data_IF_887008295206
#
_entry.id   IF_887008295206
#
_cell.length_a   1.000
_cell.length_b   1.000
_cell.length_c   1.000
_cell.angle_alpha   90.00
_cell.angle_beta   90.00
_cell.angle_gamma   90.00
#
_symmetry.space_group_name_H-M   'P 1'
#
loop_
_entity.id
_entity.type
_entity.pdbx_description
1 polymer ?
#
# COMPACT_ATOMS: atom_id res chain seq x y z
N UNK A 1 7.31 37.97 29.04
CA UNK A 1 8.35 36.93 28.60
C UNK A 1 7.82 35.54 28.34
N UNK A 2 7.19 35.31 26.90
CA UNK A 2 6.85 34.02 26.87
C UNK A 2 7.44 33.45 25.53
N UNK A 3 8.85 33.14 25.13
CA UNK A 3 9.28 33.08 24.11
C UNK A 3 9.34 31.30 23.75
N UNK A 4 8.35 30.94 23.92
CA UNK A 4 8.00 29.27 23.57
C UNK A 4 7.87 29.24 21.84
N UNK A 5 9.46 29.14 21.84
CA UNK A 5 9.90 28.88 20.73
C UNK A 5 10.24 27.75 20.81
N UNK A 6 9.36 26.39 20.82
CA UNK A 6 9.51 24.88 20.78
C UNK A 6 9.85 24.36 19.37
N UNK A 7 10.87 24.35 19.54
CA UNK A 7 11.73 23.92 17.68
C UNK A 7 10.71 22.72 17.65
N UNK A 8 10.63 22.57 16.54
CA UNK A 8 9.49 21.46 15.26
C UNK A 8 10.80 20.30 15.69
N UNK A 9 10.39 18.63 16.44
CA UNK A 9 11.41 18.42 17.16
C UNK A 9 11.09 16.86 16.41
N UNK A 10 9.58 17.09 16.12
CA UNK A 10 8.99 15.93 15.95
C UNK A 10 8.29 15.39 16.61
N UNK A 11 7.06 14.01 16.40
CA UNK A 11 6.42 13.16 17.24
C UNK A 11 6.93 12.36 18.02
N UNK A 12 6.81 12.67 20.02
CA UNK A 12 7.11 11.13 20.52
C UNK A 12 7.22 9.94 19.64
N UNK A 13 8.47 8.79 19.77
CA UNK A 13 8.10 7.83 19.62
C UNK A 13 8.36 6.95 20.71
N UNK A 14 8.05 5.27 20.62
CA UNK A 14 8.20 4.10 21.58
C UNK A 14 9.34 3.77 21.37
N UNK A 15 10.55 4.24 21.82
CA UNK A 15 11.97 3.68 21.87
C UNK A 15 12.47 2.32 21.92
N UNK A 16 11.55 1.04 22.28
CA UNK A 16 11.68 -0.16 22.42
C UNK A 16 12.12 -0.28 21.20
N UNK A 17 13.08 -1.25 21.41
CA UNK A 17 13.71 -1.71 19.78
C UNK A 17 12.71 -3.22 19.05
N UNK A 18 13.15 -3.26 18.20
CA UNK A 18 11.89 -4.75 16.97
C UNK A 18 13.18 -5.38 17.39
N UNK A 19 12.34 -7.15 17.13
CA UNK A 19 12.73 -7.85 17.54
C UNK A 19 14.00 -8.30 15.89
N UNK A 20 15.32 -9.14 16.65
CA UNK A 20 15.35 -9.09 15.00
C UNK A 20 15.38 -9.81 14.18
N UNK A 21 14.62 -10.10 12.80
CA UNK A 21 14.50 -11.14 12.20
C UNK A 21 15.26 -12.90 12.42
N UNK A 22 14.63 -13.84 12.49
CA UNK A 22 15.63 -15.20 12.79
C UNK A 22 15.03 -16.28 11.36
N UNK A 23 16.10 -17.34 11.46
CA UNK A 23 15.94 -18.14 10.45
C UNK A 23 14.71 -19.01 10.27
N UNK A 24 13.61 -18.01 10.65
CA UNK A 24 11.91 -19.24 10.50
C UNK A 24 11.76 -18.81 9.22
N UNK A 25 11.02 -20.31 8.94
CA UNK A 25 10.17 -19.78 7.86
C UNK A 25 9.18 -19.08 7.45
N UNK A 26 8.46 -18.54 6.63
CA UNK A 26 7.67 -18.36 6.30
C UNK A 26 6.45 -18.55 4.95
N UNK A 27 5.52 -19.03 5.54
CA UNK A 27 4.88 -19.81 4.34
C UNK A 27 3.69 -19.06 3.90
N UNK A 28 2.99 -19.15 2.75
CA UNK A 28 1.86 -18.89 2.31
C UNK A 28 1.54 -19.91 1.24
N UNK A 29 0.63 -19.31 0.29
CA UNK A 29 -0.39 -20.28 -0.69
C UNK A 29 0.71 -21.06 -1.81
N UNK A 30 1.62 -20.19 -2.24
CA UNK A 30 2.04 -20.53 -4.04
C UNK A 30 3.97 -20.68 -2.98
N UNK A 31 4.68 -20.16 -2.33
CA UNK A 31 5.87 -19.85 -1.91
C UNK A 31 5.78 -20.31 -0.30
N UNK A 32 7.39 -20.60 -0.14
CA UNK A 32 7.83 -20.80 1.38
C UNK A 32 8.79 -20.44 1.14
N UNK A 33 9.19 -19.30 2.30
CA UNK A 33 10.52 -18.40 2.70
C UNK A 33 11.58 -19.28 3.42
N UNK A 34 12.28 -19.99 3.09
CA UNK A 34 13.12 -21.03 3.92
C UNK A 34 14.48 -20.19 3.87
N UNK A 35 15.09 -20.34 5.63
CA UNK A 35 16.88 -20.09 4.76
C UNK A 35 17.10 -20.83 3.91
N UNK A 36 18.56 -20.08 3.74
CA UNK A 36 19.16 -20.27 2.46
C UNK A 36 20.05 -21.50 2.54
N UNK A 37 19.71 -22.45 2.45
CA UNK A 37 20.86 -23.62 2.31
C UNK A 37 21.52 -24.19 1.15
N UNK A 38 22.59 -23.49 1.06
CA UNK A 38 23.28 -24.22 -0.34
C UNK A 38 23.67 -25.65 -0.92
N UNK A 39 23.53 -26.58 -0.21
CA UNK A 39 23.63 -28.06 -0.30
C UNK A 39 22.25 -28.16 -1.02
N UNK A 40 21.05 -28.08 -0.13
CA UNK A 40 19.82 -28.69 -0.91
C UNK A 40 19.30 -27.21 -2.13
N UNK A 41 19.46 -25.84 -2.06
CA UNK A 41 19.02 -24.84 -2.80
C UNK A 41 20.35 -24.88 -4.03
N UNK A 42 21.17 -24.77 -4.12
CA UNK A 42 22.36 -24.23 -4.69
C UNK A 42 22.37 -24.16 -6.03
N UNK A 43 22.48 -26.26 -6.49
CA UNK A 43 22.49 -26.00 -7.69
C UNK A 43 21.44 -26.42 -8.88
N UNK A 44 20.22 -25.98 -8.11
CA UNK A 44 19.00 -26.07 -8.69
C UNK A 44 18.77 -24.21 -9.21
N UNK A 45 19.45 -24.06 -7.93
CA UNK A 45 19.19 -22.14 -8.40
C UNK A 45 20.52 -21.62 -9.52
N UNK A 46 21.63 -22.29 -9.34
CA UNK A 46 22.69 -22.41 -10.51
C UNK A 46 22.31 -22.67 -11.86
N UNK A 47 21.49 -23.78 -12.13
CA UNK A 47 21.16 -24.25 -13.30
C UNK A 47 19.96 -23.26 -13.97
N UNK A 48 18.86 -22.71 -12.95
CA UNK A 48 17.63 -21.75 -13.30
C UNK A 48 18.44 -20.62 -13.67
N UNK A 49 19.98 -19.93 -13.31
CA UNK A 49 19.97 -18.30 -13.16
C UNK A 49 21.34 -18.37 -13.83
N UNK A 50 22.10 -19.14 -14.67
CA UNK A 50 23.73 -19.40 -15.39
C UNK A 50 23.20 -19.66 -16.67
N UNK A 51 23.82 -18.90 -17.10
CA UNK A 51 24.42 -19.54 -18.93
C UNK A 51 23.58 -17.88 -19.60
N UNK A 52 24.62 -17.89 -20.79
CA UNK A 52 24.03 -16.34 -21.45
C UNK A 52 23.18 -15.49 -21.97
N UNK A 53 21.87 -16.90 -21.77
CA UNK A 53 20.64 -15.91 -22.14
C UNK A 53 20.42 -15.62 -20.90
N UNK A 54 21.08 -16.19 -19.50
CA UNK A 54 20.28 -16.03 -17.99
C UNK A 54 21.26 -14.68 -17.22
N UNK A 55 22.10 -14.35 -17.63
CA UNK A 55 22.98 -13.48 -17.65
C UNK A 55 22.73 -11.92 -16.67
N UNK A 56 21.55 -11.69 -17.58
CA UNK A 56 20.93 -10.59 -17.60
C UNK A 56 19.90 -10.43 -16.22
N UNK A 57 19.75 -11.60 -15.80
CA UNK A 57 19.52 -11.32 -14.09
C UNK A 57 20.03 -10.82 -13.54
N UNK A 58 21.22 -11.31 -13.55
CA UNK A 58 22.59 -10.78 -12.34
C UNK A 58 23.00 -8.74 -12.30
N UNK A 59 22.23 -8.13 -13.78
CA UNK A 59 22.62 -7.14 -14.21
C UNK A 59 22.97 -5.87 -13.41
N UNK A 60 21.65 -6.38 -12.13
CA UNK A 60 21.60 -5.45 -11.06
C UNK A 60 21.96 -5.85 -9.69
N UNK A 61 22.89 -6.92 -9.88
CA UNK A 61 23.02 -7.59 -8.23
C UNK A 61 24.51 -7.29 -8.41
N UNK A 62 25.04 -7.07 -7.02
CA UNK A 62 26.23 -7.21 -6.40
C UNK A 62 27.23 -8.12 -6.67
N UNK A 63 27.16 -9.23 -7.16
CA UNK A 63 27.89 -10.31 -7.60
C UNK A 63 26.80 -10.82 -8.60
N UNK A 64 27.80 -11.90 -9.34
CA UNK A 64 27.45 -12.83 -10.32
C UNK A 64 27.70 -11.53 -11.46
N UNK A 65 26.89 -12.19 -13.10
CA UNK A 65 27.10 -13.76 -13.18
C UNK A 65 27.85 -14.66 -12.73
N UNK A 66 27.69 -15.92 -12.83
CA UNK A 66 28.19 -17.28 -12.00
C UNK A 66 28.84 -17.89 -13.81
N UNK A 67 30.15 -18.11 -13.99
CA UNK A 67 30.24 -19.24 -14.83
C UNK A 67 30.29 -20.59 -14.24
N UNK A 68 30.52 -20.68 -12.83
CA UNK A 68 31.34 -21.86 -12.75
C UNK A 68 30.49 -22.23 -11.34
N UNK A 69 30.06 -23.53 -11.04
CA UNK A 69 28.71 -23.90 -10.28
C UNK A 69 29.92 -23.85 -8.91
N UNK A 70 31.08 -23.52 -8.67
CA UNK A 70 32.27 -23.81 -7.29
C UNK A 70 32.57 -22.16 -6.83
N UNK A 71 32.34 -21.47 -8.13
CA UNK A 71 32.18 -19.47 -7.44
C UNK A 71 30.82 -19.39 -7.10
N UNK A 72 29.91 -19.81 -7.65
CA UNK A 72 28.58 -19.67 -7.27
C UNK A 72 28.38 -20.23 -5.35
N UNK A 73 28.64 -21.40 -5.49
CA UNK A 73 28.28 -22.11 -3.99
C UNK A 73 29.13 -21.51 -3.32
N UNK A 74 30.41 -20.98 -3.17
CA UNK A 74 31.16 -20.40 -2.20
C UNK A 74 30.54 -19.04 -2.05
N UNK A 75 30.13 -18.59 -2.93
CA UNK A 75 29.51 -16.81 -2.27
C UNK A 75 28.03 -17.42 -1.86
N UNK A 76 27.41 -18.51 -2.09
CA UNK A 76 26.15 -18.71 -1.14
C UNK A 76 26.70 -18.76 -0.51
N UNK A 77 27.66 -20.02 0.38
CA UNK A 77 27.87 -20.44 1.56
C UNK A 77 28.11 -19.68 2.32
N UNK A 78 29.03 -18.15 2.13
CA UNK A 78 29.21 -17.11 2.97
C UNK A 78 28.03 -16.30 3.38
N UNK A 79 27.51 -16.17 1.86
CA UNK A 79 25.82 -15.26 2.39
C UNK A 79 24.74 -16.01 3.27
N UNK A 80 24.86 -17.44 2.75
CA UNK A 80 24.01 -17.81 3.99
C UNK A 80 24.69 -18.13 5.78
N UNK A 81 25.43 -17.68 5.99
CA UNK A 81 26.17 -18.00 7.07
C UNK A 81 25.90 -16.66 7.97
N UNK A 82 25.78 -15.27 7.27
CA UNK A 82 25.38 -14.16 7.69
C UNK A 82 23.90 -13.90 8.44
N UNK A 83 24.42 -13.20 9.38
CA UNK A 83 22.76 -12.51 10.32
C UNK A 83 22.48 -11.36 9.78
N UNK A 84 23.02 -10.61 8.93
CA UNK A 84 23.10 -9.55 8.21
C UNK A 84 23.66 -9.34 6.89
N UNK A 85 23.59 -9.37 5.84
CA UNK A 85 22.38 -9.82 5.57
C UNK A 85 21.68 -11.19 5.62
N UNK A 86 20.22 -11.23 5.91
CA UNK A 86 19.27 -12.51 6.05
C UNK A 86 18.98 -13.42 4.93
N UNK A 87 19.96 -14.29 4.33
CA UNK A 87 19.04 -14.68 3.03
C UNK A 87 18.30 -16.30 3.28
N UNK A 88 17.21 -16.06 2.36
CA UNK A 88 15.82 -17.13 2.40
C UNK A 88 16.57 -17.51 0.91
N UNK A 89 15.76 -18.75 0.56
CA UNK A 89 15.32 -19.12 -0.99
C UNK A 89 13.94 -19.08 -0.58
N UNK A 90 13.45 -18.57 -1.96
CA UNK A 90 11.82 -18.76 -1.82
C UNK A 90 11.77 -20.28 -2.66
N UNK A 91 11.03 -20.58 -2.27
CA UNK A 91 10.26 -22.22 -3.04
C UNK A 91 8.77 -22.74 -3.18
N UNK A 92 8.92 -23.09 -4.10
CA UNK A 92 7.61 -23.67 -4.28
C UNK A 92 6.85 -24.79 -3.38
N UNK A 93 5.80 -24.28 -3.13
CA UNK A 93 4.92 -24.97 -2.22
C UNK A 93 4.67 -26.44 -2.23
N UNK A 94 4.18 -26.25 -3.84
CA UNK A 94 3.54 -27.71 -4.88
C UNK A 94 4.29 -28.55 -4.49
N UNK A 95 5.57 -28.21 -5.41
CA UNK A 95 7.54 -29.40 -5.20
C UNK A 95 8.46 -28.97 -4.63
N UNK A 96 8.28 -28.38 -3.75
CA UNK A 96 9.48 -27.56 -3.19
C UNK A 96 11.24 -27.07 -3.47
N UNK A 97 10.80 -26.85 -5.31
CA UNK A 97 11.64 -26.45 -5.96
C UNK A 97 12.26 -24.79 -5.57
N UNK A 98 13.44 -24.38 -5.57
CA UNK A 98 13.35 -23.22 -5.26
C UNK A 98 13.22 -22.28 -6.70
N UNK A 99 12.97 -21.20 -6.77
CA UNK A 99 12.36 -20.39 -7.31
C UNK A 99 12.99 -18.86 -7.37
N UNK A 100 13.97 -18.63 -6.33
CA UNK A 100 14.68 -17.56 -6.35
C UNK A 100 15.21 -17.50 -5.21
N UNK A 101 15.35 -16.34 -4.36
CA UNK A 101 16.05 -15.82 -3.49
C UNK A 101 15.44 -14.25 -2.79
N UNK A 102 15.55 -14.17 -1.66
CA UNK A 102 15.83 -12.43 -0.91
C UNK A 102 16.15 -12.39 0.31
N UNK A 103 16.52 -11.40 0.56
CA UNK A 103 17.17 -11.06 1.57
C UNK A 103 16.64 -10.03 2.50
N UNK A 104 16.56 -10.39 3.80
CA UNK A 104 16.77 -9.09 4.85
C UNK A 104 17.86 -8.67 5.07
N UNK A 105 18.16 -7.41 4.76
CA UNK A 105 19.30 -6.62 4.95
C UNK A 105 19.12 -5.18 5.99
N UNK A 106 20.09 -4.57 6.43
CA UNK A 106 20.49 -3.31 7.07
C UNK A 106 19.28 -3.08 8.07
N UNK A 107 19.50 -4.31 9.20
CA UNK A 107 18.80 -4.93 10.01
C UNK A 107 18.74 -4.04 11.06
N UNK A 108 18.31 -2.77 11.55
CA UNK A 108 18.74 -1.68 12.28
C UNK A 108 17.29 -1.68 13.69
N UNK A 109 17.35 -2.58 14.52
CA UNK A 109 16.52 -2.69 15.59
C UNK A 109 16.08 -2.02 16.70
N UNK A 110 17.30 -1.11 16.43
CA UNK A 110 16.77 0.03 17.77
C UNK A 110 16.20 1.08 16.78
N UNK A 111 16.51 1.33 15.24
CA UNK A 111 15.60 2.40 14.48
C UNK A 111 14.33 1.94 13.87
N UNK A 112 14.33 0.23 14.42
CA UNK A 112 13.18 -0.46 13.68
C UNK A 112 13.17 -0.33 12.39
N UNK A 113 14.25 -0.56 11.37
CA UNK A 113 14.02 -0.22 9.77
C UNK A 113 14.80 -2.01 9.78
N UNK A 114 14.42 -1.97 8.24
CA UNK A 114 14.88 -3.33 7.83
C UNK A 114 14.47 -3.21 6.29
N UNK A 115 15.52 -3.57 5.36
CA UNK A 115 15.28 -3.37 4.02
C UNK A 115 15.35 -4.96 3.58
N UNK A 116 14.50 -4.90 2.36
CA UNK A 116 14.21 -6.41 1.68
C UNK A 116 14.86 -5.67 0.24
N UNK A 117 16.02 -6.67 0.18
CA UNK A 117 16.97 -6.52 -1.18
C UNK A 117 17.85 -7.79 -1.76
N UNK A 118 18.70 -7.80 -2.42
CA UNK A 118 19.53 -8.65 -3.09
C UNK A 118 18.67 -9.96 -3.56
N UNK A 119 17.25 -9.41 -4.32
CA UNK A 119 16.31 -10.57 -4.77
C UNK A 119 16.65 -11.16 -5.77
N UNK A 120 16.43 -12.20 -6.31
CA UNK A 120 16.82 -12.98 -7.84
C UNK A 120 15.80 -13.81 -7.69
N UNK A 121 14.81 -13.50 -8.82
CA UNK A 121 13.95 -14.60 -8.91
C UNK A 121 14.41 -15.47 -10.95
N UNK A 122 14.35 -16.53 -10.58
CA UNK A 122 14.28 -17.43 -11.62
C UNK A 122 13.50 -17.08 -12.70
N UNK A 123 13.39 -17.62 -13.64
CA UNK A 123 12.14 -17.35 -15.10
C UNK A 123 10.90 -17.83 -14.68
N UNK A 124 11.24 -19.15 -13.67
CA UNK A 124 9.99 -20.08 -12.90
C UNK A 124 8.95 -19.24 -12.23
N UNK A 125 9.62 -17.90 -11.48
CA UNK A 125 8.98 -17.08 -10.30
C UNK A 125 8.38 -15.89 -10.97
N UNK A 126 9.45 -15.31 -12.33
CA UNK A 126 8.91 -14.24 -12.38
C UNK A 126 7.01 -14.12 -13.18
N UNK A 127 6.86 -12.82 -12.59
CA UNK A 127 5.60 -12.65 -13.32
C UNK A 127 4.44 -13.70 -12.79
N UNK A 128 4.88 -14.34 -11.25
CA UNK A 128 3.48 -15.19 -11.12
C UNK A 128 3.20 -15.07 -9.89
N UNK A 129 1.94 -15.17 -9.19
CA UNK A 129 1.59 -14.91 -7.89
C UNK A 129 2.37 -14.97 -6.49
N UNK A 130 3.67 -15.85 -6.53
CA UNK A 130 4.16 -16.39 -5.88
C UNK A 130 5.38 -15.49 -5.89
N UNK A 131 6.12 -14.61 -6.70
CA UNK A 131 6.77 -13.23 -6.66
C UNK A 131 6.22 -12.24 -5.84
N UNK A 132 4.90 -12.04 -6.02
CA UNK A 132 4.23 -11.45 -5.30
C UNK A 132 4.13 -11.30 -3.58
N UNK A 133 3.61 -13.16 -3.76
CA UNK A 133 3.43 -13.45 -2.09
C UNK A 133 4.85 -13.44 -1.28
N UNK A 134 5.67 -13.85 -2.11
CA UNK A 134 7.11 -13.59 -1.25
C UNK A 134 7.46 -12.65 -0.55
N UNK A 135 7.65 -11.18 -1.44
CA UNK A 135 7.52 -9.80 -0.71
C UNK A 135 6.06 -9.50 0.56
N UNK A 136 4.86 -9.77 0.01
CA UNK A 136 4.10 -9.60 0.96
C UNK A 136 4.61 -10.65 2.53
N UNK A 137 4.98 -12.12 2.48
CA UNK A 137 5.50 -12.52 3.79
C UNK A 137 6.31 -11.69 4.38
N UNK A 138 7.12 -11.67 3.50
CA UNK A 138 8.46 -10.98 4.11
C UNK A 138 8.31 -9.25 4.94
N UNK A 139 6.88 -8.33 4.17
CA UNK A 139 7.05 -6.88 4.88
C UNK A 139 6.07 -7.31 6.24
N UNK A 140 5.13 -8.38 5.51
CA UNK A 140 3.92 -8.85 6.64
C UNK A 140 4.64 -9.33 8.36
N UNK A 141 5.77 -9.88 7.67
CA UNK A 141 6.35 -10.72 8.90
C UNK A 141 7.45 -9.62 9.79
N UNK A 142 8.12 -8.73 9.02
CA UNK A 142 9.03 -7.53 9.65
C UNK A 142 8.02 -6.31 9.89
N UNK A 143 6.69 -6.36 9.89
CA UNK A 143 6.09 -5.03 10.57
C UNK A 143 5.38 -5.45 11.98
N UNK A 144 4.18 -6.67 11.41
CA UNK A 144 3.39 -7.36 12.22
C UNK A 144 4.19 -8.13 13.32
N UNK A 145 4.82 -8.69 12.96
CA UNK A 145 5.58 -9.42 14.05
C UNK A 145 6.88 -9.49 14.61
N UNK A 146 7.84 -8.51 13.51
CA UNK A 146 8.85 -8.15 14.70
C UNK A 146 9.08 -6.74 15.06
N UNK A 147 7.71 -5.95 14.56
CA UNK A 147 7.78 -4.78 14.86
C UNK A 147 8.67 -3.83 14.45
N UNK A 148 8.85 -3.72 13.27
CA UNK A 148 9.51 -2.96 12.44
C UNK A 148 8.71 -1.37 11.83
N UNK A 149 9.30 -0.67 12.22
CA UNK A 149 8.51 0.60 11.81
C UNK A 149 8.75 1.16 10.35
N UNK A 150 9.72 0.78 9.35
CA UNK A 150 9.99 0.91 8.17
C UNK A 150 10.43 -0.27 7.75
N UNK A 151 10.02 -0.73 6.45
CA UNK A 151 10.44 -1.36 5.38
C UNK A 151 10.70 -0.92 4.06
N UNK A 152 11.92 -1.04 3.90
CA UNK A 152 13.02 -0.48 2.78
C UNK A 152 12.82 -1.42 1.68
N UNK A 153 13.08 -0.88 0.22
CA UNK A 153 13.48 -1.23 -0.96
C UNK A 153 14.73 -0.39 -1.38
N UNK A 154 15.33 -0.74 -1.77
CA UNK A 154 16.40 0.05 -2.82
C UNK A 154 17.11 -0.85 -4.13
N UNK A 155 17.12 -0.04 -4.99
CA UNK A 155 17.22 -0.65 -6.67
C UNK A 155 18.02 0.19 -7.38
N UNK A 156 18.84 -0.08 -7.67
CA UNK A 156 19.90 0.75 -8.93
C UNK A 156 18.61 1.54 -10.06
N UNK A 157 18.60 2.75 -9.89
CA UNK A 157 17.79 3.80 -10.63
C UNK A 157 17.19 3.50 -12.05
N UNK A 158 18.36 2.49 -12.57
CA UNK A 158 18.55 2.43 -14.03
C UNK A 158 17.53 0.88 -14.05
N UNK A 159 16.77 0.19 -12.97
CA UNK A 159 16.60 -1.17 -13.15
C UNK A 159 14.88 -1.07 -12.88
N UNK A 160 14.45 -0.45 -14.31
CA UNK A 160 13.16 0.28 -14.33
C UNK A 160 12.10 -0.93 -13.55
N UNK A 161 12.53 -1.95 -14.02
CA UNK A 161 11.44 -3.09 -13.60
C UNK A 161 11.08 -3.56 -11.87
N UNK A 162 12.61 -3.30 -11.14
CA UNK A 162 12.54 -3.17 -9.73
C UNK A 162 11.57 -1.73 -9.35
N UNK A 163 11.73 -0.74 -9.33
CA UNK A 163 11.24 0.32 -9.54
C UNK A 163 9.85 -0.23 -9.69
N UNK A 164 9.28 -0.45 -11.01
CA UNK A 164 7.66 -0.80 -10.63
C UNK A 164 7.34 -1.77 -10.10
N UNK A 165 8.21 -2.77 -9.54
CA UNK A 165 7.76 -3.68 -9.10
C UNK A 165 7.52 -3.20 -6.96
N UNK A 166 8.37 -2.02 -7.01
CA UNK A 166 8.63 -1.26 -5.80
C UNK A 166 7.08 -0.37 -5.64
N UNK A 167 6.68 -0.29 -6.38
CA UNK A 167 6.27 0.84 -6.45
C UNK A 167 4.72 0.24 -6.70
N UNK A 168 4.41 -0.96 -7.57
CA UNK A 168 3.41 -1.79 -7.58
C UNK A 168 2.99 -2.47 -5.80
N UNK A 169 3.89 -2.76 -5.51
CA UNK A 169 3.52 -3.16 -3.97
C UNK A 169 3.19 -2.18 -3.22
N UNK A 170 3.33 -1.04 -3.74
CA UNK A 170 2.67 -0.14 -2.51
C UNK A 170 3.53 0.23 -1.56
N UNK A 171 4.83 0.53 -1.95
CA UNK A 171 5.95 1.61 -1.76
C UNK A 171 6.23 2.78 -2.08
N UNK A 172 6.30 3.77 -1.29
CA UNK A 172 6.26 4.91 -1.67
C UNK A 172 7.82 5.19 -1.75
N UNK A 173 8.20 6.39 -2.93
CA UNK A 173 9.18 6.53 -3.83
C UNK A 173 10.12 7.55 -3.03
N UNK A 174 11.33 7.50 -2.29
CA UNK A 174 11.78 8.99 -1.67
C UNK A 174 12.76 9.56 -2.42
N UNK A 175 13.54 9.26 -3.25
CA UNK A 175 14.52 9.54 -3.97
C UNK A 175 15.52 9.09 -4.35
N UNK A 176 16.81 9.81 -5.29
CA UNK A 176 17.70 9.42 -6.00
C UNK A 176 18.68 9.27 -5.11
N UNK A 177 19.63 8.50 -4.86
CA UNK A 177 20.92 8.70 -4.21
C UNK A 177 22.45 8.74 -5.14
N UNK A 178 22.51 9.97 -5.83
CA UNK A 178 23.11 9.89 -7.27
C UNK A 178 24.67 9.44 -6.56
N UNK A 179 25.38 8.85 -7.26
CA UNK A 179 26.67 8.21 -7.27
C UNK A 179 26.89 7.47 -6.02
N UNK A 180 25.90 6.83 -5.43
CA UNK A 180 26.04 6.31 -4.12
C UNK A 180 26.69 4.77 -3.90
N UNK A 181 27.29 4.08 -5.28
CA UNK A 181 28.01 3.18 -4.92
C UNK A 181 29.14 2.95 -6.67
N UNK A 182 29.96 2.45 -6.36
CA UNK A 182 30.91 1.71 -7.34
C UNK A 182 30.13 -0.08 -7.64
N UNK A 183 29.53 -0.04 -8.52
CA UNK A 183 29.14 -1.88 -8.73
C UNK A 183 29.24 -2.64 -9.89
N UNK A 184 30.30 -3.22 -9.81
CA UNK A 184 30.96 -4.16 -11.06
C UNK A 184 31.83 -3.15 -12.08
N UNK A 185 32.39 -2.14 -11.55
CA UNK A 185 33.05 -1.17 -12.01
C UNK A 185 32.37 -0.34 -13.05
N UNK A 186 30.68 0.16 -12.58
CA UNK A 186 30.21 1.17 -13.19
C UNK A 186 29.51 2.07 -12.06
N UNK A 187 29.20 3.13 -12.28
CA UNK A 187 28.58 4.16 -11.15
C UNK A 187 26.95 3.37 -11.09
N UNK A 188 26.46 3.73 -10.17
CA UNK A 188 25.28 3.34 -9.28
C UNK A 188 24.56 4.13 -8.39
N UNK A 189 23.78 5.26 -9.35
CA UNK A 189 22.65 5.42 -8.25
C UNK A 189 21.64 4.84 -8.12
N UNK A 190 21.11 4.87 -6.54
CA UNK A 190 19.99 4.09 -6.17
C UNK A 190 19.07 4.63 -5.98
N UNK A 191 17.83 4.25 -6.11
CA UNK A 191 16.38 4.95 -5.82
C UNK A 191 15.76 3.67 -4.50
N UNK A 192 15.18 4.75 -3.89
CA UNK A 192 15.01 4.36 -2.85
C UNK A 192 13.47 4.42 -2.66
N UNK A 193 12.62 3.54 -1.83
CA UNK A 193 11.46 3.64 -1.74
C UNK A 193 11.12 2.61 -0.18
N UNK A 194 10.28 3.17 0.62
CA UNK A 194 9.90 2.65 2.03
C UNK A 194 8.06 2.38 1.88
N UNK A 195 7.64 0.96 2.90
CA UNK A 195 6.75 1.67 3.97
C UNK A 195 6.52 1.60 4.92
N UNK A 196 5.99 2.57 5.78
CA UNK A 196 5.82 2.55 6.68
C UNK A 196 4.83 1.68 7.57
N UNK A 197 5.07 1.86 8.84
CA UNK A 197 3.98 0.94 9.83
C UNK A 197 3.00 1.12 10.05
N UNK A 198 2.27 2.39 9.69
CA UNK A 198 1.24 3.25 9.58
C UNK A 198 0.58 2.91 7.99
N UNK A 199 1.05 2.95 7.26
CA UNK A 199 0.86 2.92 5.63
C UNK A 199 0.56 0.84 5.60
N UNK A 200 1.59 0.47 6.14
CA UNK A 200 1.27 -1.08 5.85
C UNK A 200 -0.20 -1.66 6.05
N UNK A 201 -1.14 -1.56 6.81
CA UNK A 201 -2.61 -2.36 6.72
C UNK A 201 -3.12 -2.18 6.09
N UNK A 202 -3.28 -0.84 4.92
CA UNK A 202 -3.99 -0.59 3.75
C UNK A 202 -2.71 -1.61 2.78
N UNK A 203 -1.77 -1.83 2.98
CA UNK A 203 -1.36 -2.46 1.56
C UNK A 203 -1.16 -3.69 1.80
N UNK A 204 -1.43 -4.55 3.11
CA UNK A 204 -1.61 -5.79 3.82
C UNK A 204 -3.16 -6.18 3.24
N UNK A 205 -4.22 -5.42 3.36
CA UNK A 205 -5.50 -5.43 2.87
C UNK A 205 -5.31 -5.65 1.03
N UNK A 206 -4.55 -4.41 0.33
CA UNK A 206 -4.51 -4.90 -1.15
C UNK A 206 -3.62 -6.27 -1.34
N UNK A 207 -2.74 -6.22 -1.23
CA UNK A 207 -2.09 -7.57 -1.09
C UNK A 207 -2.93 -8.81 -0.87
N UNK A 208 -3.40 -8.76 0.18
CA UNK A 208 -4.29 -9.61 0.06
C UNK A 208 -5.83 -10.22 -0.82
N UNK A 209 -6.05 -9.26 -1.20
CA UNK A 209 -6.91 -9.29 -2.29
C UNK A 209 -6.54 -9.47 -3.24
N UNK A 210 -5.31 -8.77 -3.85
CA UNK A 210 -4.57 -9.39 -5.33
C UNK A 210 -4.42 -10.73 -5.11
N UNK A 211 -3.67 -11.36 -3.48
CA UNK A 211 -3.60 -12.95 -3.61
C UNK A 211 -4.83 -13.52 -3.28
N UNK A 212 -5.86 -13.25 -3.31
CA UNK A 212 -7.01 -14.03 -3.23
C UNK A 212 -7.34 -14.87 -4.38
N UNK A 213 -7.97 -16.14 -4.33
CA UNK A 213 -8.63 -16.61 -5.75
C UNK A 213 -9.22 -16.20 -6.30
N UNK A 214 -9.86 -15.79 -5.60
CA UNK A 214 -11.76 -14.98 -6.74
C UNK A 214 -10.96 -13.43 -7.35
N UNK A 215 -9.15 -13.30 -6.89
CA UNK A 215 -8.80 -12.37 -8.05
C UNK A 215 -8.23 -12.63 -9.52
N UNK A 216 -8.35 -13.78 -9.72
CA UNK A 216 -7.84 -14.25 -10.95
C UNK A 216 -8.84 -15.65 -11.60
N UNK A 217 -9.12 -14.62 -13.08
CA UNK A 217 -10.11 -16.11 -13.89
C UNK A 217 -9.62 -16.97 -14.23
N UNK A 218 -10.51 -17.92 -14.92
CA UNK A 218 -9.96 -18.86 -15.34
C UNK A 218 -8.72 -19.44 -15.98
N UNK A 219 -8.19 -18.53 -16.58
CA UNK A 219 -6.74 -18.38 -17.22
C UNK A 219 -5.91 -18.13 -16.54
N UNK A 220 -5.71 -17.30 -15.53
CA UNK A 220 -5.02 -16.72 -14.39
C UNK A 220 -4.76 -15.97 -14.90
N UNK A 221 -5.19 -15.13 -15.09
CA UNK A 221 -5.02 -13.19 -15.23
C UNK A 221 -5.61 -12.67 -14.41
N UNK A 222 -5.21 -12.01 -13.45
CA UNK A 222 -5.92 -11.05 -12.66
C UNK A 222 -7.00 -10.22 -13.12
N UNK A 223 -8.16 -10.26 -11.96
CA UNK A 223 -9.30 -9.70 -12.09
C UNK A 223 -9.22 -7.97 -11.92
N UNK A 224 -8.72 -7.53 -10.63
CA UNK A 224 -8.12 -6.23 -10.58
C UNK A 224 -6.68 -6.32 -10.00
N UNK A 225 -6.04 -5.54 -10.69
CA UNK A 225 -4.23 -4.81 -10.60
C UNK A 225 -3.93 -4.66 -9.36
N UNK A 226 -2.86 -5.14 -8.60
CA UNK A 226 -2.44 -4.45 -7.23
C UNK A 226 -1.98 -3.35 -7.79
N UNK A 227 -1.88 -2.35 -8.97
CA UNK A 227 -1.58 -1.65 -9.17
C UNK A 227 -2.73 -0.18 -8.73
N UNK A 228 -4.25 -1.16 -8.91
CA UNK A 228 -4.78 -0.28 -8.89
C UNK A 228 -5.62 -0.24 -7.32
N UNK A 229 -5.35 -1.59 -6.72
CA UNK A 229 -5.74 -1.72 -5.14
C UNK A 229 -4.91 -0.65 -4.27
N UNK A 230 -3.37 -0.42 -4.73
CA UNK A 230 -2.61 0.37 -4.18
C UNK A 230 -2.76 1.58 -4.32
N UNK A 231 -3.74 1.90 -5.68
CA UNK A 231 -3.63 3.12 -6.11
C UNK A 231 -3.07 4.88 -4.95
N UNK A 232 -2.34 5.17 -5.22
CA UNK A 232 -2.31 6.84 -4.44
C UNK A 232 -3.14 8.29 -4.80
N UNK A 233 -3.46 7.92 -6.23
CA UNK A 233 -4.16 8.87 -6.81
C UNK A 233 -5.57 8.62 -7.78
N UNK A 234 -6.43 8.88 -7.77
CA UNK A 234 -7.27 8.71 -8.19
C UNK A 234 -7.82 9.86 -9.19
N UNK A 235 -7.72 10.13 -11.03
CA UNK A 235 -7.92 10.91 -11.64
C UNK A 235 -9.28 11.39 -12.02
N UNK A 236 -9.78 11.90 -11.90
CA UNK A 236 -11.11 12.19 -12.71
C UNK A 236 -11.49 13.40 -13.59
N UNK A 237 -12.30 13.75 -14.19
CA UNK A 237 -12.95 14.54 -15.26
C UNK A 237 -12.53 15.53 -14.19
N UNK A 238 -11.86 17.17 -13.98
CA UNK A 238 -12.09 18.22 -13.05
C UNK A 238 -10.80 17.75 -11.80
N UNK A 239 -10.55 17.22 -11.89
CA UNK A 239 -9.44 17.26 -10.79
C UNK A 239 -8.67 15.70 -10.49
N UNK A 240 -7.87 15.71 -9.27
CA UNK A 240 -6.82 14.04 -8.88
C UNK A 240 -7.24 14.39 -7.15
N UNK A 241 -7.76 12.97 -6.96
CA UNK A 241 -7.78 12.97 -5.36
C UNK A 241 -6.62 12.17 -5.20
N UNK A 242 -5.84 12.91 -3.55
CA UNK A 242 -4.64 11.66 -3.52
C UNK A 242 -4.97 11.19 -2.38
N UNK A 243 -4.43 9.82 -2.22
CA UNK A 243 -4.89 9.05 -0.92
C UNK A 243 -4.48 10.24 0.15
N UNK A 244 -4.93 9.80 1.73
CA UNK A 244 -4.45 10.56 2.66
C UNK A 244 -3.79 9.56 3.51
N UNK A 245 -3.29 10.15 3.73
CA UNK A 245 -2.03 10.08 5.21
C UNK A 245 -2.06 10.38 6.39
N UNK A 246 -1.28 10.07 8.11
CA UNK A 246 -1.76 10.22 9.17
C UNK A 246 -1.20 12.03 9.36
N UNK A 247 -0.78 12.62 8.37
CA UNK A 247 -0.07 13.87 7.78
C UNK A 247 -1.10 14.78 8.11
N UNK A 248 -2.38 13.81 7.24
CA UNK A 248 -3.81 14.67 6.70
C UNK A 248 -4.77 14.55 7.63
N UNK A 249 -4.54 13.66 8.89
CA UNK A 249 -5.57 13.79 9.76
C UNK A 249 -6.03 14.95 10.77
N UNK A 250 -5.21 15.92 11.04
CA UNK A 250 -5.80 17.29 11.59
C UNK A 250 -7.16 18.02 10.21
N UNK A 251 -6.53 18.40 9.16
CA UNK A 251 -6.59 18.92 8.15
C UNK A 251 -8.33 18.34 7.62
N UNK A 252 -8.37 16.51 8.02
CA UNK A 252 -9.72 15.85 7.92
C UNK A 252 -10.68 15.79 8.54
N UNK A 253 -10.29 16.78 9.90
CA UNK A 253 -11.24 16.43 11.14
C UNK A 253 -11.64 17.71 10.64
N UNK A 254 -10.80 19.07 11.00
CA UNK A 254 -11.51 20.08 10.19
C UNK A 254 -12.36 20.28 9.13
N UNK A 255 -11.83 19.75 7.60
CA UNK A 255 -13.15 19.75 7.41
C UNK A 255 -14.60 18.74 7.39
N UNK A 256 -14.13 18.03 8.09
CA UNK A 256 -15.54 17.02 8.67
C UNK A 256 -16.14 17.45 9.56
N UNK A 257 -15.57 18.54 10.47
CA UNK A 257 -16.49 19.04 11.59
C UNK A 257 -16.75 20.20 10.78
N UNK A 258 -16.11 21.17 10.13
CA UNK A 258 -16.66 22.08 9.34
C UNK A 258 -17.97 21.61 7.90
N UNK A 259 -17.96 20.39 7.37
CA UNK A 259 -18.76 20.14 6.38
C UNK A 259 -20.11 19.32 7.53
N UNK A 260 -20.28 18.79 8.49
CA UNK A 260 -21.29 18.09 9.26
C UNK A 260 -22.16 19.42 10.37
N UNK A 261 -21.20 20.22 10.26
CA UNK A 261 -21.73 21.45 11.44
C UNK A 261 -23.43 21.76 11.53
N UNK A 262 -23.31 22.25 10.04
CA UNK A 262 -25.20 21.76 9.73
C UNK A 262 -26.16 21.18 9.96
N UNK A 263 -25.52 19.31 9.50
CA UNK A 263 -26.07 18.29 9.80
C UNK A 263 -26.62 18.05 11.56
N UNK A 264 -25.34 18.64 11.91
CA UNK A 264 -25.82 18.39 13.22
C UNK A 264 -26.86 18.91 13.77
N UNK A 265 -27.44 20.38 13.66
CA UNK A 265 -28.70 20.81 13.71
C UNK A 265 -29.67 20.56 13.40
N UNK A 266 -30.14 19.61 12.09
CA UNK A 266 -30.97 19.66 11.36
C UNK A 266 -31.05 17.78 11.70
N UNK A 267 -30.45 16.95 12.29
CA UNK A 267 -30.33 15.71 13.10
C UNK A 267 -30.94 15.77 14.41
N UNK A 268 -30.18 16.95 14.97
CA UNK A 268 -30.93 16.80 16.22
C UNK A 268 -29.84 15.75 17.45
N UNK A 269 -28.37 14.88 16.48
CA UNK A 269 -27.83 14.42 17.29
C UNK A 269 -26.41 14.17 16.54
N UNK A 270 -25.45 13.93 16.70
CA UNK A 270 -23.94 14.02 16.48
C UNK A 270 -23.66 13.21 14.83
N UNK A 271 -23.69 13.56 14.05
CA UNK A 271 -23.68 12.85 12.87
C UNK A 271 -22.90 11.00 13.15
N UNK A 272 -22.80 10.33 12.21
CA UNK A 272 -22.20 9.20 11.95
C UNK A 272 -20.61 9.72 11.70
N UNK A 273 -20.54 10.04 10.64
CA UNK A 273 -18.49 10.20 10.30
C UNK A 273 -18.20 11.05 11.47
N UNK A 274 -18.53 11.75 12.21
CA UNK A 274 -18.22 12.77 13.89
C UNK A 274 -17.80 11.58 14.62
N UNK A 275 -18.43 10.56 15.02
CA UNK A 275 -17.99 9.16 16.22
C UNK A 275 -17.11 8.53 15.87
N UNK A 276 -16.27 8.97 14.63
CA UNK A 276 -15.27 7.91 14.62
C UNK A 276 -13.78 8.66 15.00
N UNK A 277 -13.08 7.24 15.02
CA UNK A 277 -11.45 7.66 15.24
C UNK A 277 -10.84 7.71 13.87
N UNK A 278 -10.22 8.85 13.40
CA UNK A 278 -9.88 9.35 12.09
C UNK A 278 -8.68 8.95 11.77
N UNK A 279 -7.95 8.55 13.02
CA UNK A 279 -6.45 7.82 12.47
C UNK A 279 -6.31 6.04 12.76
N UNK A 280 -7.67 5.85 12.99
CA UNK A 280 -8.02 3.90 12.72
C UNK A 280 -9.11 4.15 11.37
N UNK A 281 -9.59 5.33 11.11
CA UNK A 281 -10.01 5.15 9.70
C UNK A 281 -9.46 4.77 8.61
N UNK A 282 -7.67 6.20 8.57
CA UNK A 282 -6.75 6.17 7.94
C UNK A 282 -6.39 4.83 7.95
N UNK A 283 -5.60 4.15 8.68
CA UNK A 283 -5.99 2.91 8.47
C UNK A 283 -6.68 1.20 8.02
N UNK A 284 -7.77 1.58 8.37
CA UNK A 284 -8.59 0.40 7.67
C UNK A 284 -9.45 1.11 6.43
N UNK A 285 -9.96 2.02 6.00
CA UNK A 285 -10.64 2.36 4.89
C UNK A 285 -9.52 2.98 3.62
N UNK A 286 -10.14 3.35 2.50
CA UNK A 286 -9.83 4.56 1.66
C UNK A 286 -10.21 5.80 1.84
N UNK A 287 -9.34 6.75 2.77
CA UNK A 287 -9.62 8.26 2.70
C UNK A 287 -9.09 8.79 1.43
N UNK A 288 -9.25 9.60 0.94
CA UNK A 288 -8.74 10.59 -0.14
C UNK A 288 -9.14 12.14 -0.13
N UNK A 289 -8.34 12.33 -0.78
CA UNK A 289 -8.52 13.97 -0.08
C UNK A 289 -8.12 14.79 -1.25
N UNK A 290 -8.61 16.12 -1.39
CA UNK A 290 -9.27 16.47 -2.67
C UNK A 290 -7.99 18.34 -2.09
N UNK A 291 -7.18 18.72 -2.56
CA UNK A 291 -6.32 19.73 -1.82
C UNK A 291 -7.10 20.69 -2.87
N UNK A 292 -7.02 22.10 -1.62
CA UNK A 292 -7.73 23.15 -2.59
C UNK A 292 -6.43 23.73 -3.30
N UNK A 293 -7.13 24.39 -4.00
CA UNK A 293 -6.14 24.83 -5.46
C UNK A 293 -5.72 27.09 -4.82
N UNK A 294 -4.37 26.48 -4.07
CA UNK A 294 -3.68 27.77 -3.53
C UNK A 294 -2.22 27.35 -3.58
N UNK A 295 -1.21 28.52 -4.60
CA UNK A 295 -0.38 28.63 -4.62
C UNK A 295 0.87 28.04 -3.43
N UNK A 296 2.12 27.58 -4.09
CA UNK A 296 2.92 27.23 -2.96
C UNK A 296 3.27 28.12 -1.76
N UNK A 297 2.73 27.43 -0.42
CA UNK A 297 3.89 28.04 1.00
C UNK A 297 2.71 28.06 1.46
N UNK A 298 1.38 27.33 1.89
CA UNK A 298 0.79 27.81 3.37
C UNK A 298 0.37 26.11 3.59
N UNK A 299 -0.52 26.40 4.74
CA UNK A 299 -0.63 24.89 5.70
C UNK A 299 -1.75 23.77 4.54
N UNK A 300 -1.08 22.44 4.16
CA UNK A 300 -2.24 22.04 3.88
C UNK A 300 -3.99 21.62 3.67
N UNK A 301 -4.18 22.75 2.69
CA UNK A 301 -6.29 23.27 3.15
C UNK A 301 -6.67 21.96 2.01
N UNK A 302 -7.11 21.37 2.78
CA UNK A 302 -8.30 20.56 1.62
C UNK A 302 -9.40 20.99 1.45
N UNK A 303 -9.90 20.50 -0.09
CA UNK A 303 -11.46 21.60 -0.33
C UNK A 303 -12.95 20.12 0.03
N UNK A 304 -12.00 19.31 0.24
CA UNK A 304 -12.72 17.58 0.15
C UNK A 304 -12.05 16.58 0.63
N UNK A 305 -13.33 15.68 1.63
CA UNK A 305 -12.81 14.29 1.89
C UNK A 305 -13.59 13.64 1.18
N UNK A 306 -13.34 12.13 1.01
CA UNK A 306 -14.08 11.27 0.44
C UNK A 306 -13.36 9.62 1.23
N UNK A 307 -14.54 9.32 1.87
CA UNK A 307 -14.36 8.15 3.07
C UNK A 307 -14.69 6.90 1.82
N UNK A 308 -14.36 5.97 1.56
CA UNK A 308 -14.43 4.51 1.01
C UNK A 308 -14.27 3.72 1.59
N UNK A 309 -15.32 2.33 1.40
CA UNK A 309 -14.98 1.22 2.48
C UNK A 309 -15.42 0.04 1.09
N UNK A 310 -14.34 -0.44 0.31
CA UNK A 310 -14.35 -1.66 -0.34
C UNK A 310 -15.02 -2.94 0.29
N UNK A 311 -16.16 -3.22 -0.62
CA UNK A 311 -16.62 -4.71 0.32
C UNK A 311 -16.83 -5.31 -0.85
N UNK A 312 -17.15 -6.73 -0.60
CA UNK A 312 -16.94 -7.98 -1.86
C UNK A 312 -17.93 -7.29 -2.60
N UNK A 313 -19.34 -7.53 -2.60
CA UNK A 313 -20.54 -6.89 -3.88
C UNK A 313 -20.46 -5.18 -3.99
N UNK A 314 -19.72 -4.62 -3.51
CA UNK A 314 -20.01 -3.05 -3.72
C UNK A 314 -18.74 -2.25 -3.04
N UNK A 315 -18.99 -0.47 -2.97
CA UNK A 315 -18.31 0.30 -2.99
C UNK A 315 -18.93 1.29 -2.27
N UNK A 316 -19.09 0.79 -0.43
CA UNK A 316 -19.52 1.95 0.06
C UNK A 316 -19.07 3.93 0.24
N UNK A 317 -19.77 4.13 -0.40
CA UNK A 317 -19.29 6.10 0.30
C UNK A 317 -19.90 5.92 1.67
N UNK A 318 -19.33 6.00 3.01
CA UNK A 318 -18.85 5.99 3.92
C UNK A 318 -18.91 7.63 4.10
N UNK A 319 -18.30 8.45 3.75
CA UNK A 319 -18.26 10.00 4.06
C UNK A 319 -18.06 10.52 2.82
N UNK A 320 -18.94 11.89 2.51
CA UNK A 320 -18.38 12.76 1.31
C UNK A 320 -18.49 13.76 1.90
N UNK A 321 -17.49 14.33 2.08
CA UNK A 321 -17.54 16.09 2.95
C UNK A 321 -17.05 16.92 1.71
N UNK A 322 -17.39 18.27 2.37
CA UNK A 322 -17.06 19.44 1.09
C UNK A 322 -16.76 20.32 2.13
N UNK A 323 -15.35 21.09 2.05
CA UNK A 323 -14.94 22.17 3.23
C UNK A 323 -15.86 23.27 2.82
N UNK A 324 -16.27 24.06 3.37
CA UNK A 324 -17.77 25.61 3.59
C UNK A 324 -16.90 26.11 2.48
N UNK A 325 -15.71 26.53 2.29
CA UNK A 325 -15.28 27.42 0.84
C UNK A 325 -15.13 27.01 -0.13
N UNK A 326 -15.41 25.79 -0.11
CA UNK A 326 -15.85 25.23 -1.27
C UNK A 326 -17.28 24.15 -1.66
N UNK A 327 -18.21 24.98 -1.31
CA UNK A 327 -19.32 24.41 -1.56
C UNK A 327 -19.96 25.16 -2.31
N UNK A 328 -20.79 24.24 -3.21
CA UNK A 328 -20.97 25.19 -4.55
C UNK A 328 -20.34 25.31 -6.06
N UNK A 329 -19.13 24.92 -5.73
CA UNK A 329 -17.94 25.43 -6.28
C UNK A 329 -18.10 23.57 -7.65
N UNK A 330 -18.63 22.91 -7.24
CA UNK A 330 -18.78 21.22 -7.77
C UNK A 330 -17.64 20.17 -7.23
N UNK A 331 -17.37 20.53 -6.30
CA UNK A 331 -16.60 19.50 -5.37
C UNK A 331 -17.25 18.31 -4.93
N UNK A 332 -18.45 18.75 -4.87
CA UNK A 332 -19.33 17.78 -4.47
C UNK A 332 -19.76 16.36 -5.33
N UNK A 333 -19.41 16.76 -6.85
CA UNK A 333 -19.65 15.86 -8.05
C UNK A 333 -18.75 15.39 -8.17
N UNK A 334 -17.49 16.23 -7.88
CA UNK A 334 -16.34 14.90 -8.68
C UNK A 334 -15.70 14.45 -7.30
N UNK A 335 -16.27 14.86 -6.10
CA UNK A 335 -15.44 13.21 -4.85
C UNK A 335 -16.70 11.97 -5.24
N UNK A 336 -18.24 12.46 -5.98
CA UNK A 336 -18.78 11.39 -6.53
C UNK A 336 -18.39 10.68 -7.51
N UNK A 337 -18.05 11.46 -8.94
CA UNK A 337 -17.50 10.56 -9.86
C UNK A 337 -16.41 9.85 -9.43
N UNK A 338 -15.39 10.69 -8.38
CA UNK A 338 -14.22 9.25 -8.05
C UNK A 338 -14.75 8.20 -7.74
N UNK A 339 -16.08 8.19 -6.51
CA UNK A 339 -16.78 7.21 -6.16
C UNK A 339 -16.64 6.38 -7.08
N UNK A 340 -17.68 6.73 -8.18
CA UNK A 340 -18.13 6.17 -9.63
C UNK A 340 -16.40 5.26 -10.38
N UNK A 341 -15.62 6.33 -10.26
CA UNK A 341 -14.57 5.79 -11.38
C UNK A 341 -13.75 4.49 -10.32
N UNK A 342 -13.82 4.78 -9.28
CA UNK A 342 -13.28 3.78 -8.13
C UNK A 342 -13.38 2.61 -7.95
N UNK A 343 -15.16 2.57 -7.47
CA UNK A 343 -15.88 1.18 -7.72
C UNK A 343 -15.77 0.75 -9.35
N UNK A 344 -15.74 0.98 -10.18
CA UNK A 344 -15.55 0.64 -11.59
C UNK A 344 -13.77 0.42 -11.34
N UNK A 345 -12.86 0.43 -11.27
CA UNK A 345 -11.61 0.17 -11.07
C UNK A 345 -11.33 -1.07 -10.37
N UNK A 346 -11.87 -1.09 -9.15
CA UNK A 346 -12.32 -1.99 -7.97
C UNK A 346 -12.95 -3.47 -8.47
N UNK A 347 -13.63 -3.25 -10.03
CA UNK A 347 -14.65 -4.26 -10.58
C UNK A 347 -15.88 -4.62 -9.74
N UNK A 348 -16.18 -3.30 -9.01
CA UNK A 348 -17.63 -2.94 -8.49
C UNK A 348 -18.92 -2.47 -9.14
N UNK A 349 -19.81 -3.32 -9.26
CA UNK A 349 -20.74 -2.75 -10.06
C UNK A 349 -22.21 -1.72 -9.28
N UNK A 350 -21.87 -1.84 -8.35
CA UNK A 350 -22.73 -0.80 -7.45
C UNK A 350 -22.02 -0.28 -6.48
N UNK A 351 -22.50 1.51 -6.15
CA UNK A 351 -21.97 2.24 -5.28
C UNK A 351 -23.39 2.66 -4.11
N UNK A 352 -23.13 1.87 -2.73
CA UNK A 352 -23.64 2.46 -2.13
C UNK A 352 -23.34 3.51 -1.17
N UNK A 353 -24.46 3.94 -0.27
CA UNK A 353 -24.51 5.28 0.75
C UNK A 353 -25.26 4.92 1.72
N UNK A 354 -24.87 6.02 2.71
CA UNK A 354 -26.43 6.59 3.43
C UNK A 354 -26.30 7.96 3.85
N UNK A 355 -27.35 8.65 4.78
CA UNK A 355 -27.73 9.74 5.22
C UNK A 355 -28.83 10.17 6.15
N UNK A 356 -28.70 10.68 6.86
CA UNK A 356 -29.65 10.87 7.63
C UNK A 356 -31.10 11.37 7.17
N UNK A 357 -32.28 10.60 7.81
CA UNK A 357 -34.04 10.75 7.14
C UNK A 357 -33.79 12.19 6.80
N UNK A 358 -33.46 13.44 7.61
CA UNK A 358 -34.02 14.57 8.10
C UNK A 358 -33.33 15.41 6.93
N UNK A 359 -32.49 14.84 6.30
CA UNK A 359 -31.55 15.45 5.83
C UNK A 359 -31.92 15.45 4.11
N UNK A 360 -33.39 15.75 3.56
CA UNK A 360 -34.53 15.79 2.63
C UNK A 360 -33.25 16.29 1.19
N UNK A 361 -32.72 17.67 1.25
CA UNK A 361 -31.86 18.10 0.44
C UNK A 361 -30.81 17.29 -0.02
N UNK A 362 -29.89 16.26 0.76
CA UNK A 362 -29.26 15.74 0.49
C UNK A 362 -29.53 14.12 -0.26
N UNK A 363 -30.26 13.72 0.41
CA UNK A 363 -31.52 12.55 -0.26
C UNK A 363 -32.22 12.54 -1.72
N UNK A 364 -32.54 14.18 -1.78
CA UNK A 364 -32.65 14.44 -3.58
C UNK A 364 -31.59 14.92 -4.40
N UNK A 365 -30.38 14.94 -3.74
CA UNK A 365 -29.43 15.32 -4.29
C UNK A 365 -28.94 13.89 -4.96
N UNK A 366 -28.44 13.52 -3.92
CA UNK A 366 -28.63 11.59 -4.49
C UNK A 366 -29.45 11.08 -5.83
N UNK A 367 -30.72 11.35 -5.15
CA UNK A 367 -32.18 11.05 -6.31
C UNK A 367 -31.57 11.37 -8.00
N UNK A 368 -30.95 12.65 -8.04
CA UNK A 368 -30.78 13.28 -9.24
C UNK A 368 -29.71 12.90 -9.71
N UNK A 369 -28.44 11.86 -8.91
CA UNK A 369 -27.37 11.78 -9.22
C UNK A 369 -27.51 9.92 -9.75
N UNK A 370 -28.47 9.33 -9.49
CA UNK A 370 -29.39 7.54 -10.01
C UNK A 370 -29.17 7.26 -9.03
N UNK A 371 -28.97 7.33 -7.50
CA UNK A 371 -28.64 6.93 -6.55
C UNK A 371 -30.84 6.76 -6.34
N UNK A 372 -31.06 4.95 -6.20
CA UNK A 372 -32.30 4.77 -5.11
C UNK A 372 -32.62 4.19 -3.95
N UNK A 373 -33.27 4.35 -3.07
CA UNK A 373 -33.61 4.17 -1.64
C UNK A 373 -33.86 2.71 -1.61
N UNK A 374 -32.79 2.10 -1.04
CA UNK A 374 -33.13 1.07 -0.70
C UNK A 374 -33.90 0.32 0.34
N UNK A 375 -33.61 0.85 1.54
CA UNK A 375 -33.61 0.55 3.19
C UNK A 375 -33.82 2.01 3.81
N UNK A 376 -34.98 2.28 4.71
CA UNK A 376 -34.27 2.80 6.35
C UNK A 376 -34.03 1.96 7.06
N UNK A 377 -32.94 2.48 8.40
CA UNK A 377 -32.51 2.05 9.31
C UNK A 377 -32.97 2.67 10.62
N UNK A 378 -33.57 2.17 11.23
CA UNK A 378 -34.15 2.40 12.65
C UNK A 378 -33.04 1.70 13.50
N UNK A 379 -32.11 3.36 14.14
CA UNK A 379 -31.43 3.17 15.47
C UNK A 379 -31.53 3.48 16.27
N UNK A 380 -30.84 3.35 17.67
CA UNK A 380 -31.67 4.22 19.09
C UNK A 380 -32.16 5.34 18.26
N UNK A 381 -31.21 6.25 18.17
CA UNK A 381 -30.76 7.63 18.30
C UNK A 381 -31.46 8.51 16.67
N UNK A 382 -31.33 7.64 15.64
CA UNK A 382 -31.50 8.44 14.52
C UNK A 382 -32.50 7.56 13.25
N UNK A 383 -32.37 7.76 12.23
CA UNK A 383 -32.58 7.14 11.26
C UNK A 383 -31.79 7.09 10.13
N UNK A 384 -31.17 6.15 9.41
CA UNK A 384 -30.57 6.33 8.22
C UNK A 384 -31.42 5.96 7.02
N UNK A 385 -31.02 6.71 5.78
CA UNK A 385 -31.33 6.12 4.51
C UNK A 385 -30.40 5.70 3.62
N UNK A 386 -30.78 4.63 3.27
CA UNK A 386 -29.52 3.39 2.65
C UNK A 386 -29.90 4.01 1.06
N UNK A 387 -28.78 4.40 0.08
CA UNK A 387 -29.13 4.29 -1.12
C UNK A 387 -28.28 3.63 -2.07
N UNK A 388 -28.49 3.42 -3.04
CA UNK A 388 -27.52 2.66 -3.74
C UNK A 388 -27.62 2.95 -5.42
N UNK A 389 -26.65 2.71 -6.27
CA UNK A 389 -26.64 3.05 -7.74
C UNK A 389 -25.97 2.47 -8.48
N UNK A 390 -26.97 1.52 -9.12
CA UNK A 390 -25.63 0.59 -10.09
C UNK A 390 -25.06 1.51 -11.58
N UNK A 391 -24.10 0.70 -11.32
CA UNK A 391 -22.95 1.31 -12.63
C UNK A 391 -23.25 0.32 -13.63
N UNK A 392 -23.61 0.75 -14.58
CA UNK A 392 -23.79 0.07 -15.62
C UNK A 392 -22.47 0.32 -16.75
#
# INVERSE_FOLDING_TARGET
MSDDRTLPLGAPVDVTPARAPTRQPLTGRHVTLVPFDPDKHGKALFEATSGPEKDGLWAYLGAGPFDEFAKFDAYYRAAAAREDPLLFAITDVANGQVLGHATYMRIDTANRVIEVGNILYTPALMRTPGGTEAMYLMARHAIEELGYRRYEWKCNALNAPSRRAAERYGFRFEGVFRHHMIVKGRNRDTAWFSILAEEWPQRAVALETWLAADNFDADGRQIVTLGVLNADLLEVPGGTLRRASLDDLDAILEVQHAAYARNRILLGVEPVPLLWDYARVLREQEVWVLEADRGAGADRQLAGVLVLEPRPDDLLIASLSVAPMAQGSGVGNLLLAASEARARSLGRLTLRLYTGEPLAANIHWYRRKGYSIERVEQMPDRRLVHMAKALM
#
